data_IF_238533373019
#
_entry.id   IF_238533373019
#
_cell.length_a   1.000
_cell.length_b   1.000
_cell.length_c   1.000
_cell.angle_alpha   90.00
_cell.angle_beta   90.00
_cell.angle_gamma   90.00
#
_symmetry.space_group_name_H-M   'P 1'
#
loop_
_entity.id
_entity.type
_entity.pdbx_description
1 polymer ?
#
# COMPACT_ATOMS: atom_id res chain seq x y z
N UNK A 1 -5.14 -7.10 -2.19
CA UNK A 1 -7.36 -6.34 -2.54
C UNK A 1 -7.30 -5.26 -3.79
N UNK A 2 -8.14 -5.47 -4.32
CA UNK A 2 -8.64 -4.67 -5.12
C UNK A 2 -9.29 -3.65 -5.07
N UNK A 3 -9.59 -2.36 -5.33
CA UNK A 3 -10.34 -1.83 -4.97
C UNK A 3 -11.54 -1.66 -5.24
N UNK A 4 -12.72 -1.81 -4.30
CA UNK A 4 -14.64 -2.11 -4.50
C UNK A 4 -14.87 -1.15 -5.80
N UNK A 5 -14.39 0.23 -6.20
CA UNK A 5 -15.04 1.11 -7.48
C UNK A 5 -13.82 1.47 -7.86
N UNK A 6 -13.86 1.39 -9.37
CA UNK A 6 -13.06 2.31 -10.32
C UNK A 6 -13.69 3.69 -10.23
N UNK A 7 -14.68 4.04 -8.78
CA UNK A 7 -14.96 5.23 -9.27
C UNK A 7 -14.18 6.43 -9.18
N UNK A 8 -13.13 7.04 -10.22
CA UNK A 8 -12.10 7.83 -10.37
C UNK A 8 -11.46 7.17 -11.42
N UNK A 9 -11.59 5.77 -12.12
CA UNK A 9 -11.00 5.79 -13.13
C UNK A 9 -10.88 6.70 -14.24
N UNK A 10 -9.37 7.67 -14.40
CA UNK A 10 -9.50 8.37 -15.19
C UNK A 10 -10.00 8.27 -16.45
N UNK A 11 -10.81 9.21 -16.67
CA UNK A 11 -11.77 9.03 -18.43
C UNK A 11 -10.68 9.50 -19.24
N UNK A 12 -9.85 8.47 -20.50
CA UNK A 12 -8.39 9.16 -20.78
C UNK A 12 -8.85 10.04 -21.99
N UNK A 13 -10.11 10.49 -22.08
CA UNK A 13 -10.83 11.63 -22.70
C UNK A 13 -10.48 12.72 -21.97
N UNK A 14 -9.52 13.19 -20.97
CA UNK A 14 -8.99 14.82 -20.67
C UNK A 14 -8.01 15.03 -21.04
N UNK A 15 -7.06 14.16 -21.75
CA UNK A 15 -5.89 14.57 -22.11
C UNK A 15 -5.82 14.75 -24.18
N UNK A 16 -5.83 16.25 -24.17
CA UNK A 16 -5.47 16.89 -24.82
C UNK A 16 -5.80 16.04 -26.45
N UNK A 17 -7.25 16.00 -26.61
CA UNK A 17 -8.25 15.22 -27.60
C UNK A 17 -6.87 14.26 -28.59
N UNK A 18 -6.21 13.86 -27.83
CA UNK A 18 -5.49 12.26 -28.70
C UNK A 18 -6.46 11.50 -28.62
N UNK A 19 -6.37 10.14 -29.50
CA UNK A 19 -7.48 8.83 -29.03
C UNK A 19 -7.06 7.89 -28.38
N UNK A 20 -7.70 7.23 -27.16
CA UNK A 20 -6.92 6.84 -26.27
C UNK A 20 -5.98 5.65 -26.75
N UNK A 21 -6.23 5.01 -28.04
CA UNK A 21 -4.92 3.97 -28.49
C UNK A 21 -3.86 4.36 -29.10
N UNK A 22 -3.55 6.05 -29.51
CA UNK A 22 -2.42 6.75 -29.72
C UNK A 22 -2.09 7.05 -28.38
N UNK A 23 -2.70 7.53 -27.42
CA UNK A 23 -1.90 8.00 -26.09
C UNK A 23 -1.36 6.45 -25.35
N UNK A 24 -1.90 4.97 -25.49
CA UNK A 24 -1.34 4.16 -24.68
C UNK A 24 0.03 3.71 -25.49
N UNK A 25 0.09 3.78 -26.77
CA UNK A 25 0.91 3.28 -27.92
C UNK A 25 2.05 4.30 -27.27
N UNK A 26 1.63 5.64 -26.86
CA UNK A 26 3.08 6.46 -26.67
C UNK A 26 3.46 6.09 -25.16
N UNK A 27 3.26 5.88 -24.34
CA UNK A 27 3.70 5.19 -23.21
C UNK A 27 4.10 4.35 -23.11
N UNK A 28 3.53 2.82 -23.86
CA UNK A 28 4.11 1.83 -24.08
C UNK A 28 5.61 1.95 -24.88
N UNK A 29 5.69 3.04 -25.60
CA UNK A 29 7.24 2.76 -26.74
C UNK A 29 7.58 3.43 -25.85
N UNK A 30 7.46 4.72 -24.53
CA UNK A 30 8.43 5.02 -23.42
C UNK A 30 8.90 4.23 -22.18
N UNK A 31 8.03 3.11 -22.47
CA UNK A 31 8.03 2.30 -21.05
C UNK A 31 9.27 1.25 -22.07
N UNK A 32 9.36 0.53 -23.17
CA UNK A 32 10.16 0.40 -24.10
C UNK A 32 11.43 0.78 -24.23
N UNK A 33 11.50 2.07 -24.72
CA UNK A 33 12.58 2.80 -24.27
C UNK A 33 13.55 2.76 -23.17
N UNK A 34 12.80 3.18 -22.01
CA UNK A 34 13.47 2.75 -21.28
C UNK A 34 13.54 1.25 -20.66
N UNK A 35 13.57 0.28 -21.11
CA UNK A 35 13.59 -0.95 -20.83
C UNK A 35 15.20 -1.28 -21.30
N UNK A 36 15.19 -0.60 -22.47
CA UNK A 36 16.08 -0.68 -23.56
C UNK A 36 17.14 -0.02 -23.27
N UNK A 37 17.67 1.33 -22.50
CA UNK A 37 18.46 1.59 -22.16
C UNK A 37 18.86 1.09 -20.89
N UNK A 38 18.13 0.78 -20.02
CA UNK A 38 18.69 0.10 -18.91
C UNK A 38 18.90 -2.04 -18.87
N UNK A 39 18.91 -1.90 -19.88
CA UNK A 39 19.17 -3.50 -20.47
C UNK A 39 18.51 -4.44 -20.14
N UNK A 40 16.66 -3.83 -19.45
CA UNK A 40 16.02 -4.94 -19.22
C UNK A 40 15.30 -5.76 -20.65
N UNK A 41 14.84 -6.80 -20.37
CA UNK A 41 14.21 -7.52 -21.53
C UNK A 41 12.84 -7.97 -21.24
N UNK A 42 11.68 -7.98 -22.13
CA UNK A 42 11.00 -8.44 -22.13
C UNK A 42 10.70 -9.90 -21.13
N UNK A 43 9.94 -9.83 -20.37
CA UNK A 43 9.48 -11.40 -19.69
C UNK A 43 8.39 -12.11 -20.88
N UNK A 44 8.77 -13.00 -21.18
CA UNK A 44 7.59 -13.78 -22.22
C UNK A 44 7.14 -14.92 -21.34
N UNK A 45 6.03 -14.37 -21.90
CA UNK A 45 4.77 -15.79 -20.74
C UNK A 45 4.44 -16.45 -21.81
N UNK A 46 4.66 -18.14 -21.48
CA UNK A 46 3.94 -18.86 -21.86
C UNK A 46 2.58 -18.86 -22.64
N UNK A 47 1.78 -18.02 -22.19
CA UNK A 47 0.33 -17.82 -21.98
C UNK A 47 0.59 -16.34 -22.65
N UNK A 48 0.13 -15.42 -24.09
CA UNK A 48 -0.78 -14.71 -23.97
C UNK A 48 -2.03 -13.90 -23.03
N UNK A 49 -1.47 -13.72 -22.57
CA UNK A 49 -2.40 -12.98 -21.75
C UNK A 49 -2.78 -11.73 -22.65
N UNK A 50 -4.39 -11.54 -22.93
CA UNK A 50 -5.16 -11.15 -23.67
C UNK A 50 -5.44 -9.80 -23.27
N UNK A 51 -5.28 -8.55 -23.62
CA UNK A 51 -5.29 -7.18 -23.46
C UNK A 51 -6.51 -6.89 -21.75
N UNK A 52 -7.78 -8.47 -22.48
CA UNK A 52 -8.84 -8.13 -21.65
C UNK A 52 -8.33 -8.89 -20.50
N UNK A 53 -7.34 -9.91 -20.06
CA UNK A 53 -7.02 -10.95 -18.84
C UNK A 53 -5.84 -9.82 -18.30
N UNK A 54 -5.37 -8.71 -18.86
CA UNK A 54 -4.59 -7.54 -18.02
C UNK A 54 -5.61 -6.49 -16.89
N UNK A 55 -6.84 -6.38 -17.96
CA UNK A 55 -8.00 -5.34 -17.55
C UNK A 55 -9.08 -6.47 -16.35
N UNK A 56 -9.06 -7.21 -16.81
CA UNK A 56 -10.30 -8.09 -16.00
C UNK A 56 -9.77 -8.06 -14.66
N UNK A 57 -8.43 -7.76 -14.00
CA UNK A 57 -7.94 -8.34 -12.65
C UNK A 57 -8.99 -6.72 -11.32
N UNK A 58 -9.31 -5.79 -12.42
CA UNK A 58 -9.74 -4.85 -11.93
C UNK A 58 -11.23 -4.44 -12.10
N UNK A 59 -11.99 -5.47 -13.00
CA UNK A 59 -13.41 -5.02 -12.84
C UNK A 59 -14.11 -5.19 -11.89
N UNK A 60 -15.41 -5.00 -11.95
CA UNK A 60 -16.45 -5.32 -10.51
C UNK A 60 -16.36 -6.75 -10.65
N UNK A 61 -17.29 -7.14 -11.79
CA UNK A 61 -17.22 -9.06 -11.54
C UNK A 61 -16.31 -9.63 -10.72
N UNK A 62 -14.83 -9.44 -10.86
CA UNK A 62 -13.92 -9.53 -10.49
C UNK A 62 -13.78 -10.26 -9.28
N UNK A 63 -14.09 -8.38 -8.76
CA UNK A 63 -14.02 -8.17 -6.98
C UNK A 63 -14.99 -9.14 -6.31
N UNK A 64 -16.27 -8.80 -6.92
CA UNK A 64 -17.83 -9.73 -6.34
C UNK A 64 -17.10 -11.04 -6.34
N UNK A 65 -16.54 -11.59 -7.86
CA UNK A 65 -16.32 -13.05 -7.20
C UNK A 65 -15.30 -13.22 -6.36
N UNK A 66 -14.21 -12.46 -5.89
CA UNK A 66 -13.15 -12.74 -5.06
C UNK A 66 -13.84 -12.69 -3.41
N UNK A 67 -14.98 -11.44 -3.63
CA UNK A 67 -16.09 -11.19 -2.30
C UNK A 67 -16.39 -12.66 -1.91
N UNK A 68 -17.27 -13.59 -2.86
CA UNK A 68 -17.76 -14.65 -2.75
C UNK A 68 -17.27 -15.58 -2.19
N UNK A 69 -15.65 -15.75 -2.60
CA UNK A 69 -14.92 -16.63 -2.01
C UNK A 69 -14.90 -16.10 -0.61
N UNK A 70 -14.32 -15.23 0.01
CA UNK A 70 -14.48 -14.86 1.27
C UNK A 70 -15.44 -14.72 2.07
N UNK A 71 -16.56 -14.93 1.54
CA UNK A 71 -17.91 -15.37 2.54
C UNK A 71 -18.03 -16.71 2.27
N UNK A 72 -17.87 -17.61 1.36
CA UNK A 72 -18.02 -18.67 1.30
C UNK A 72 -16.80 -19.52 2.45
N UNK A 73 -15.48 -19.23 2.69
CA UNK A 73 -14.59 -19.93 3.32
C UNK A 73 -14.70 -19.20 4.67
N UNK A 74 -15.23 -18.40 4.88
CA UNK A 74 -15.74 -17.75 6.17
C UNK A 74 -14.42 -17.36 6.68
N UNK A 75 -13.97 -16.44 6.35
CA UNK A 75 -12.95 -15.92 6.65
C UNK A 75 -12.92 -15.64 8.13
N UNK A 76 -12.05 -15.80 9.39
CA UNK A 76 -12.54 -15.17 10.30
C UNK A 76 -12.26 -13.35 10.69
N UNK A 77 -11.47 -12.62 9.56
CA UNK A 77 -11.35 -11.08 9.73
C UNK A 77 -11.08 -10.77 8.19
N UNK A 78 -12.02 -10.09 7.48
CA UNK A 78 -11.68 -9.38 6.39
C UNK A 78 -10.86 -7.91 6.63
N UNK A 79 -9.91 -7.39 5.89
CA UNK A 79 -9.71 -6.02 5.79
C UNK A 79 -9.27 -5.00 4.28
N UNK A 80 -10.32 -4.23 4.02
CA UNK A 80 -10.51 -3.34 3.38
C UNK A 80 -9.45 -2.37 3.11
N UNK A 81 -9.01 -2.76 2.35
CA UNK A 81 -7.45 -1.33 2.44
C UNK A 81 -8.30 -0.45 1.08
N UNK A 82 -9.16 -0.56 0.10
CA UNK A 82 -9.59 0.47 -0.85
C UNK A 82 -11.12 0.15 -0.73
N UNK A 83 -11.79 1.20 -0.98
CA UNK A 83 -13.18 0.85 -0.88
C UNK A 83 -14.28 0.99 0.33
N UNK A 84 -14.99 0.82 0.21
CA UNK A 84 -16.45 0.83 1.21
C UNK A 84 -16.66 -0.68 1.38
N UNK A 85 -16.88 -1.34 2.53
CA UNK A 85 -17.43 -2.52 2.95
C UNK A 85 -18.62 -2.69 2.88
N UNK A 86 -19.49 -1.69 2.54
CA UNK A 86 -21.03 -1.14 3.45
C UNK A 86 -21.69 -2.60 2.52
N UNK A 87 -21.52 -2.85 1.10
CA UNK A 87 -22.27 -3.55 0.11
C UNK A 87 -22.65 -5.30 0.98
N UNK A 88 -21.78 -5.60 1.59
CA UNK A 88 -21.09 -7.06 2.23
C UNK A 88 -20.86 -7.23 3.02
N UNK A 89 -21.29 -5.81 4.42
CA UNK A 89 -21.50 -6.48 5.65
C UNK A 89 -22.35 -7.12 5.99
N UNK A 90 -23.74 -7.05 5.78
CA UNK A 90 -24.45 -8.21 6.13
C UNK A 90 -24.54 -9.53 6.38
N UNK A 91 -23.41 -9.49 4.57
CA UNK A 91 -23.30 -11.49 4.59
C UNK A 91 -21.78 -11.85 5.46
N UNK A 92 -21.01 -10.59 5.61
CA UNK A 92 -19.69 -11.63 6.10
C UNK A 92 -20.29 -11.58 7.70
N UNK A 93 -20.98 -10.37 8.24
CA UNK A 93 -21.32 -10.67 9.39
C UNK A 93 -22.33 -11.67 9.71
N UNK A 94 -23.01 -12.06 9.03
CA UNK A 94 -23.94 -13.58 9.18
C UNK A 94 -22.82 -14.53 9.45
N UNK A 95 -21.33 -14.80 8.79
CA UNK A 95 -20.71 -15.73 9.11
C UNK A 95 -19.59 -15.32 9.93
N UNK A 96 -19.99 -14.05 11.11
CA UNK A 96 -18.98 -14.13 11.87
C UNK A 96 -17.77 -13.15 11.59
N UNK A 97 -17.82 -13.05 10.65
CA UNK A 97 -16.32 -12.33 10.14
C UNK A 97 -16.25 -11.21 10.38
N UNK A 98 -15.14 -11.00 10.98
CA UNK A 98 -14.63 -9.59 11.25
C UNK A 98 -14.15 -8.49 10.33
N UNK A 99 -14.75 -7.28 10.31
CA UNK A 99 -14.14 -6.31 9.25
C UNK A 99 -13.69 -5.48 9.86
N UNK A 100 -12.45 -5.25 9.24
CA UNK A 100 -11.75 -4.06 9.10
C UNK A 100 -11.09 -3.04 7.87
N UNK A 101 -11.20 -1.91 8.15
CA UNK A 101 -11.04 -0.99 7.01
C UNK A 101 -9.86 0.16 7.03
N UNK A 102 -9.10 -0.19 6.48
CA UNK A 102 -8.28 0.97 5.88
C UNK A 102 -8.18 2.41 5.92
N UNK A 103 -8.26 4.14 6.80
CA UNK A 103 -8.61 4.88 6.31
C UNK A 103 -7.16 5.84 6.44
N UNK A 104 -7.32 6.92 5.57
CA UNK A 104 -6.86 8.17 5.45
C UNK A 104 -7.15 9.54 5.94
N UNK A 105 -8.72 9.67 5.97
CA UNK A 105 -9.05 10.83 6.49
C UNK A 105 -10.39 10.40 7.09
N UNK A 106 -10.80 11.61 8.12
CA UNK A 106 -11.98 11.61 9.20
C UNK A 106 -13.06 11.42 8.18
N UNK A 107 -13.12 11.65 7.45
CA UNK A 107 -14.51 11.82 6.43
C UNK A 107 -14.77 10.04 6.14
N UNK A 108 -14.01 9.12 5.62
CA UNK A 108 -13.71 8.32 5.40
C UNK A 108 -14.22 7.08 6.92
N UNK A 109 -13.57 7.69 8.08
CA UNK A 109 -14.15 6.80 9.22
C UNK A 109 -15.16 7.18 9.55
N UNK A 110 -16.28 8.51 9.73
CA UNK A 110 -17.57 8.65 9.72
C UNK A 110 -18.31 7.57 8.66
N UNK A 111 -17.97 7.49 7.28
CA UNK A 111 -18.62 6.67 6.80
C UNK A 111 -18.74 5.04 6.82
N UNK A 112 -17.11 4.63 7.05
CA UNK A 112 -17.04 2.95 7.57
C UNK A 112 -17.52 2.48 9.09
N UNK A 113 -17.75 3.45 9.55
CA UNK A 113 -18.63 3.64 11.34
C UNK A 113 -19.77 3.36 11.03
N UNK A 114 -20.47 4.45 10.10
CA UNK A 114 -21.70 4.05 10.18
C UNK A 114 -22.15 3.08 9.32
N UNK A 115 -20.86 2.14 8.72
CA UNK A 115 -21.32 0.83 8.45
C UNK A 115 -20.98 -0.42 8.77
N UNK A 116 -21.05 0.23 10.46
CA UNK A 116 -20.46 -1.00 11.33
C UNK A 116 -19.33 -2.06 11.47
N UNK A 117 -17.99 -1.79 10.74
CA UNK A 117 -16.55 -2.48 10.74
C UNK A 117 -16.38 -2.85 12.19
N UNK A 118 -15.66 -3.60 12.41
CA UNK A 118 -15.38 -4.00 13.87
C UNK A 118 -14.52 -3.60 14.37
N UNK A 119 -13.24 -3.30 13.29
CA UNK A 119 -11.86 -1.85 14.01
C UNK A 119 -11.63 -1.41 12.53
N UNK A 120 -11.26 -0.11 12.68
CA UNK A 120 -10.15 0.89 12.06
C UNK A 120 -8.87 1.26 11.70
N UNK A 121 -7.91 1.42 10.72
CA UNK A 121 -6.54 1.57 10.51
C UNK A 121 -6.69 2.49 10.35
N UNK A 122 -6.04 3.68 11.04
CA UNK A 122 -5.75 5.08 10.98
C UNK A 122 -4.36 5.05 10.07
N UNK A 123 -4.61 5.07 8.82
CA UNK A 123 -3.32 4.92 7.97
C UNK A 123 -2.60 6.54 7.88
N UNK A 124 -1.88 7.04 8.23
CA UNK A 124 -0.79 8.23 7.52
C UNK A 124 -0.23 7.87 6.27
N UNK A 125 -0.09 9.57 5.72
CA UNK A 125 0.72 9.78 4.82
C UNK A 125 2.22 8.93 5.04
N UNK A 126 2.92 9.26 6.10
CA UNK A 126 4.18 7.99 6.33
C UNK A 126 4.14 6.31 5.93
N UNK A 127 2.96 6.24 5.70
CA UNK A 127 2.89 4.42 5.26
C UNK A 127 3.32 4.41 4.12
N UNK A 128 3.92 3.22 3.79
CA UNK A 128 4.25 2.42 2.28
C UNK A 128 3.19 2.70 1.51
N UNK A 129 2.71 2.55 0.48
CA UNK A 129 1.74 2.09 -0.95
C UNK A 129 0.85 3.21 -0.61
N UNK A 130 -0.20 2.76 -1.27
CA UNK A 130 -1.20 3.83 -1.43
C UNK A 130 -1.47 4.96 0.15
N UNK A 131 -1.17 5.82 -0.41
CA UNK A 131 -1.93 6.72 1.34
C UNK A 131 -2.63 7.76 0.90
N UNK A 132 -2.94 8.97 1.93
CA UNK A 132 -3.52 9.93 1.95
C UNK A 132 -2.61 11.08 2.65
N UNK A 133 -2.76 12.10 2.28
CA UNK A 133 -1.79 13.59 2.54
C UNK A 133 -1.50 13.65 4.21
N UNK A 134 -2.62 13.32 5.05
CA UNK A 134 -2.49 13.32 6.10
C UNK A 134 -1.71 12.48 7.35
N UNK A 135 -0.23 13.15 7.76
CA UNK A 135 0.57 12.30 8.53
C UNK A 135 -0.06 11.35 10.04
N UNK A 136 0.77 10.65 10.21
CA UNK A 136 -0.14 9.35 11.04
C UNK A 136 0.08 10.57 12.30
N UNK A 137 0.91 11.09 13.20
CA UNK A 137 1.06 12.04 14.24
C UNK A 137 -0.39 12.89 13.85
N UNK A 138 -1.06 13.07 13.07
CA UNK A 138 -2.13 14.15 13.35
C UNK A 138 -3.77 13.40 12.63
N UNK A 139 -3.37 12.12 11.75
CA UNK A 139 -4.26 11.85 11.69
C UNK A 139 -4.99 10.26 13.05
N UNK A 140 -3.91 9.95 13.34
CA UNK A 140 -4.36 8.81 14.62
C UNK A 140 -5.44 9.52 15.66
N UNK A 141 -5.23 10.56 16.25
CA UNK A 141 -6.21 11.21 17.05
C UNK A 141 -7.56 11.33 16.49
N UNK A 142 -7.73 12.22 15.65
CA UNK A 142 -8.66 12.42 14.79
C UNK A 142 -9.62 11.19 14.24
N UNK A 143 -9.11 10.20 13.77
CA UNK A 143 -10.07 9.20 13.86
C UNK A 143 -10.35 8.41 14.82
N UNK A 144 -9.92 8.53 16.23
CA UNK A 144 -9.87 8.16 17.09
C UNK A 144 -11.13 8.30 17.48
N UNK A 145 -11.29 9.75 17.33
CA UNK A 145 -11.84 11.18 17.86
C UNK A 145 -13.86 10.75 17.14
N UNK A 146 -13.64 10.38 15.84
CA UNK A 146 -14.40 9.93 14.71
C UNK A 146 -14.55 8.71 14.84
N UNK A 147 -14.17 7.48 15.99
CA UNK A 147 -14.74 6.38 15.23
C UNK A 147 -15.81 5.70 16.37
N UNK A 148 -16.64 6.64 16.80
CA UNK A 148 -17.55 5.98 17.56
C UNK A 148 -17.57 4.92 18.53
N UNK A 149 -16.34 5.00 19.14
CA UNK A 149 -16.12 4.09 20.12
C UNK A 149 -15.49 2.41 19.31
N UNK A 150 -15.51 2.82 17.99
CA UNK A 150 -14.82 1.41 17.23
C UNK A 150 -13.29 1.26 17.59
N UNK A 151 -12.25 0.09 17.89
CA UNK A 151 -11.20 -0.02 18.20
C UNK A 151 -10.41 0.77 17.01
N UNK A 152 -9.37 1.41 16.79
CA UNK A 152 -8.53 2.31 16.23
C UNK A 152 -7.43 1.45 15.95
N UNK A 153 -6.87 1.13 15.18
CA UNK A 153 -5.11 1.01 15.21
C UNK A 153 -4.83 2.03 14.29
N UNK A 154 -3.42 2.03 14.77
CA UNK A 154 -2.26 3.10 14.15
C UNK A 154 -1.38 2.91 12.95
N UNK A 155 -1.19 3.03 12.01
CA UNK A 155 -0.38 2.85 11.01
C UNK A 155 -0.11 3.96 10.53
N UNK A 156 1.32 3.62 10.16
CA UNK A 156 2.06 4.67 8.76
C UNK A 156 3.14 5.23 9.61
N UNK A 157 4.83 4.83 8.97
CA UNK A 157 6.00 5.18 9.84
C UNK A 157 6.17 4.16 11.35
N UNK A 158 5.36 3.76 11.47
CA UNK A 158 5.66 2.81 12.53
C UNK A 158 6.99 1.38 12.22
N UNK A 159 7.49 1.65 12.69
CA UNK A 159 8.78 1.00 12.84
C UNK A 159 9.59 0.43 13.96
N UNK A 160 9.55 1.04 14.70
CA UNK A 160 10.08 0.35 16.10
C UNK A 160 8.86 0.16 17.31
N UNK A 161 9.02 -0.02 18.75
CA UNK A 161 8.84 -0.06 19.98
C UNK A 161 8.17 1.15 20.32
N UNK A 162 8.81 2.55 19.46
CA UNK A 162 8.54 3.82 20.27
C UNK A 162 7.24 4.46 19.58
N UNK A 163 7.21 4.17 18.39
CA UNK A 163 6.37 4.47 17.16
C UNK A 163 4.66 4.24 17.81
N UNK A 164 4.66 2.67 18.26
CA UNK A 164 3.82 1.72 19.07
C UNK A 164 3.35 2.42 20.44
N UNK A 165 4.23 2.74 21.40
CA UNK A 165 3.81 3.43 22.63
C UNK A 165 3.11 4.83 21.88
N UNK A 166 4.04 5.92 20.95
CA UNK A 166 3.14 7.08 20.65
C UNK A 166 1.91 6.65 20.23
N UNK A 167 1.67 5.67 19.48
CA UNK A 167 0.19 5.62 18.88
C UNK A 167 -0.68 4.96 19.88
N UNK A 168 -0.35 4.20 20.99
CA UNK A 168 -1.15 4.32 22.14
C UNK A 168 -1.46 5.63 22.72
N UNK A 169 -0.49 6.64 22.91
CA UNK A 169 -0.42 8.04 23.85
C UNK A 169 -1.60 8.88 22.70
N UNK A 170 -1.55 8.45 21.39
CA UNK A 170 -2.37 9.10 20.36
C UNK A 170 -4.26 8.54 20.51
N UNK A 171 -4.46 7.59 21.28
CA UNK A 171 -5.72 6.96 21.82
C UNK A 171 -6.10 5.74 20.86
N UNK A 172 -4.62 5.50 20.14
CA UNK A 172 -5.37 4.00 19.09
C UNK A 172 -5.06 2.43 20.38
N UNK A 173 -5.44 1.92 19.67
CA UNK A 173 -5.83 0.51 20.84
C UNK A 173 -4.70 -0.64 20.21
N UNK A 174 -4.47 -0.84 18.83
CA UNK A 174 -3.65 -1.25 18.45
C UNK A 174 -2.80 -0.26 17.41
N UNK A 175 -1.93 -1.47 16.25
CA UNK A 175 -0.54 -0.92 15.27
C UNK A 175 -1.24 -1.29 14.44
N UNK A 176 -0.85 -1.08 13.08
CA UNK A 176 -0.49 -2.13 11.74
C UNK A 176 0.44 -1.87 10.98
N UNK A 177 1.71 -2.61 11.26
CA UNK A 177 3.01 -2.47 10.50
C UNK A 177 3.19 -3.02 9.37
N UNK A 178 3.53 -2.43 8.25
CA UNK A 178 3.80 -3.30 7.08
C UNK A 178 5.67 -3.23 6.79
N UNK A 179 6.37 -2.17 7.07
CA UNK A 179 7.43 -2.14 5.77
C UNK A 179 8.53 -2.84 6.70
N UNK A 180 8.57 -2.88 8.31
CA UNK A 180 9.31 -3.77 9.11
C UNK A 180 9.39 -5.23 9.09
N UNK A 181 7.71 -5.49 8.59
CA UNK A 181 7.62 -7.06 8.40
C UNK A 181 7.94 -7.13 6.72
N UNK A 182 8.16 -6.00 5.82
CA UNK A 182 8.54 -6.82 4.66
C UNK A 182 9.87 -7.26 4.56
N UNK A 183 10.67 -6.64 5.61
CA UNK A 183 12.27 -6.90 5.58
C UNK A 183 12.32 -8.12 6.70
N UNK A 184 11.24 -9.17 6.70
CA UNK A 184 11.40 -10.85 7.32
C UNK A 184 11.73 -11.50 6.75
N UNK A 185 11.91 -12.62 6.94
CA UNK A 185 12.52 -13.51 5.96
C UNK A 185 11.52 -14.43 5.79
N UNK A 186 10.09 -14.41 6.58
CA UNK A 186 8.84 -14.94 5.97
C UNK A 186 8.41 -14.17 4.88
N UNK A 187 8.34 -13.13 4.81
CA UNK A 187 8.35 -11.60 3.87
C UNK A 187 7.85 -12.44 2.32
N UNK A 188 6.70 -12.95 1.62
CA UNK A 188 6.84 -13.06 0.03
C UNK A 188 7.21 -12.20 -0.23
N UNK A 189 8.08 -11.63 -0.64
CA UNK A 189 8.16 -10.74 -1.41
C UNK A 189 10.44 -10.66 -2.00
N UNK A 190 10.81 -10.32 -3.16
CA UNK A 190 11.79 -10.86 -3.95
C UNK A 190 13.15 -10.43 -2.82
N UNK A 191 14.33 -11.06 -2.50
CA UNK A 191 14.69 -10.78 -1.85
C UNK A 191 16.25 -9.33 -2.02
N UNK A 192 15.68 -8.92 -3.34
CA UNK A 192 16.17 -7.42 -3.66
C UNK A 192 15.64 -6.67 -3.03
N UNK A 193 14.17 -7.01 -3.36
CA UNK A 193 13.77 -5.88 -2.33
C UNK A 193 13.26 -5.19 -0.96
N UNK A 194 13.84 -6.94 -0.19
CA UNK A 194 13.71 -7.10 1.33
C UNK A 194 15.24 -5.79 1.36
N UNK A 195 16.24 -6.19 0.55
CA UNK A 195 17.72 -5.49 0.53
C UNK A 195 17.72 -4.67 0.48
N UNK A 196 16.29 -3.64 -0.61
CA UNK A 196 16.31 -2.29 -0.64
C UNK A 196 15.99 -1.76 0.58
N UNK A 197 14.65 -2.60 1.09
CA UNK A 197 14.25 -1.85 2.63
C UNK A 197 15.65 -1.73 3.61
N UNK A 198 16.55 -2.79 3.77
CA UNK A 198 17.72 -2.38 4.72
C UNK A 198 18.65 -1.23 4.21
N UNK A 199 19.12 -0.98 3.26
CA UNK A 199 19.49 -0.42 2.02
C UNK A 199 19.72 1.70 2.55
N UNK A 200 17.75 1.18 2.46
CA UNK A 200 17.36 2.64 2.78
C UNK A 200 17.25 3.52 3.22
N UNK A 201 17.54 4.81 3.19
CA UNK A 201 17.33 6.11 4.75
C UNK A 201 16.32 6.54 4.71
N UNK A 202 15.81 7.37 6.06
CA UNK A 202 14.86 7.78 5.96
C UNK A 202 14.11 8.93 4.92
N UNK A 203 15.29 9.01 3.79
CA UNK A 203 14.93 10.30 3.38
C UNK A 203 14.59 9.45 1.52
N UNK A 204 15.08 8.16 1.95
CA UNK A 204 14.85 6.93 1.31
C UNK A 204 13.65 6.81 0.40
N UNK A 205 12.60 7.19 0.28
CA UNK A 205 11.23 7.26 0.10
C UNK A 205 10.31 8.48 -0.92
N UNK A 206 9.60 8.30 -1.58
CA UNK A 206 8.88 9.24 -2.95
C UNK A 206 7.81 9.20 -3.12
N UNK A 207 7.01 9.44 -2.63
CA UNK A 207 5.06 9.74 -3.31
C UNK A 207 5.26 9.82 -4.38
N UNK A 208 5.01 9.00 -5.42
CA UNK A 208 4.67 8.32 -7.07
C UNK A 208 3.84 7.92 -7.25
N UNK A 209 3.23 8.69 -8.58
CA UNK A 209 1.79 7.35 -9.23
C UNK A 209 2.49 6.90 -10.59
N UNK A 210 3.74 6.69 -10.26
CA UNK A 210 4.40 5.64 -11.77
C UNK A 210 4.36 4.30 -11.55
N UNK A 211 3.86 3.95 -10.62
CA UNK A 211 3.67 2.35 -11.17
C UNK A 211 2.23 2.34 -10.93
N UNK A 212 1.17 2.99 -9.81
CA UNK A 212 -0.18 2.30 -10.12
C UNK A 212 -0.91 3.65 -10.61
N UNK A 213 -0.76 4.74 -10.71
CA UNK A 213 -1.37 5.68 -11.21
C UNK A 213 -1.85 6.45 -9.57
N UNK A 214 -1.92 5.69 -8.71
CA UNK A 214 -2.44 6.58 -7.60
C UNK A 214 -1.18 7.07 -6.85
N UNK A 215 -1.34 8.05 -5.90
CA UNK A 215 -0.16 8.53 -4.94
C UNK A 215 0.13 7.23 -4.49
N UNK A 216 1.28 6.71 -4.51
CA UNK A 216 1.83 5.79 -3.59
C UNK A 216 2.89 5.95 -3.18
N UNK A 217 3.59 5.87 -1.85
CA UNK A 217 4.85 5.93 -1.04
C UNK A 217 5.84 4.15 -1.52
N UNK A 218 6.75 4.88 -2.23
CA UNK A 218 7.98 3.95 -3.00
C UNK A 218 9.17 4.48 -2.29
N UNK A 219 9.98 3.28 -2.55
CA UNK A 219 11.34 3.45 -2.15
C UNK A 219 11.79 4.06 -3.58
N UNK A 220 12.43 5.45 -3.43
CA UNK A 220 13.31 6.12 -5.40
C UNK A 220 14.17 5.12 -5.68
N UNK A 221 13.58 5.39 -7.03
CA UNK A 221 14.26 4.12 -7.87
C UNK A 221 14.36 5.03 -9.23
N UNK A 222 15.24 4.40 -10.35
CA UNK A 222 15.66 4.86 -11.66
C UNK A 222 14.38 5.24 -12.13
N UNK A 223 13.33 3.92 -11.94
CA UNK A 223 12.16 4.16 -12.67
C UNK A 223 11.35 5.83 -12.02
N UNK A 224 11.21 5.71 -11.02
CA UNK A 224 10.69 6.85 -9.93
C UNK A 224 11.45 8.35 -11.05
N UNK A 225 12.61 8.58 -10.58
CA UNK A 225 13.22 9.47 -11.00
C UNK A 225 13.11 9.50 -12.35
N UNK A 226 13.17 8.48 -13.40
CA UNK A 226 12.47 9.12 -14.96
C UNK A 226 11.12 9.13 -15.23
N UNK A 227 10.14 9.09 -14.20
CA UNK A 227 8.79 10.26 -14.20
C UNK A 227 8.72 10.79 -14.01
N UNK A 228 9.38 11.63 -12.86
CA UNK A 228 10.13 13.09 -11.81
C UNK A 228 10.55 13.76 -13.56
N UNK A 229 11.05 13.29 -14.03
CA UNK A 229 11.61 14.28 -14.96
C UNK A 229 10.84 13.92 -16.54
N UNK A 230 9.98 13.13 -16.67
CA UNK A 230 9.47 12.86 -18.04
C UNK A 230 8.19 14.25 -17.75
N UNK A 231 7.94 14.39 -18.98
CA UNK A 231 6.74 16.02 -19.32
C UNK A 231 5.95 15.02 -19.56
N UNK A 232 5.77 13.34 -19.79
CA UNK A 232 4.64 12.79 -19.61
C UNK A 232 3.67 12.31 -17.88
N UNK A 233 2.70 12.56 -18.10
CA UNK A 233 2.13 12.58 -16.00
C UNK A 233 1.80 10.92 -16.28
N UNK A 234 1.89 10.45 -15.10
CA UNK A 234 1.34 8.96 -15.02
C UNK A 234 0.08 8.79 -15.18
N UNK A 235 -0.09 7.75 -16.20
CA UNK A 235 -1.92 7.31 -16.44
C UNK A 235 -2.31 7.31 -15.01
N UNK A 236 -3.91 7.46 -15.26
CA UNK A 236 -4.78 7.32 -14.17
C UNK A 236 -4.96 5.12 -13.64
N UNK A 237 -5.01 5.03 -12.40
CA UNK A 237 -5.23 3.64 -12.12
C UNK A 237 -6.62 3.16 -12.93
N UNK A 238 -6.39 1.90 -13.65
CA UNK A 238 -5.58 0.97 -13.52
C UNK A 238 -4.70 1.08 -14.96
N UNK A 239 -4.72 1.72 -15.85
CA UNK A 239 -3.85 1.81 -16.85
C UNK A 239 -2.14 2.37 -16.78
N UNK A 240 -1.68 2.65 -15.81
CA UNK A 240 -0.43 3.04 -15.47
C UNK A 240 -0.01 1.89 -14.80
N UNK A 241 -0.66 0.63 -14.36
CA UNK A 241 -0.16 -0.13 -14.13
C UNK A 241 -0.13 -1.59 -15.07
N UNK A 242 -0.25 -1.74 -16.18
CA UNK A 242 -0.25 -1.77 -17.54
C UNK A 242 1.12 -1.20 -17.81
N UNK A 243 1.64 -0.09 -18.37
CA UNK A 243 2.28 0.49 -18.56
C UNK A 243 3.78 0.06 -17.75
N UNK A 244 3.47 0.12 -16.45
CA UNK A 244 4.61 -0.36 -15.29
C UNK A 244 5.08 -1.96 -15.27
N UNK A 245 4.01 -2.72 -15.45
CA UNK A 245 4.24 -4.31 -15.16
C UNK A 245 4.98 -4.75 -15.82
N UNK A 246 5.56 -4.99 -16.86
CA UNK A 246 6.42 -5.22 -17.80
C UNK A 246 8.38 -4.83 -17.55
N UNK A 247 7.60 -2.90 -17.16
CA UNK A 247 8.90 -2.92 -16.91
C UNK A 247 9.32 -3.72 -15.31
N UNK A 248 8.88 -3.37 -14.40
CA UNK A 248 8.73 -4.20 -12.91
C UNK A 248 9.25 -5.70 -12.94
N UNK A 249 8.68 -5.99 -13.62
CA UNK A 249 8.51 -7.85 -13.85
C UNK A 249 9.82 -8.08 -14.45
N UNK A 250 10.39 -7.63 -15.31
CA UNK A 250 11.94 -7.19 -15.98
C UNK A 250 12.88 -7.53 -15.23
N UNK A 251 12.68 -6.11 -14.16
CA UNK A 251 13.60 -5.60 -12.96
C UNK A 251 13.55 -6.66 -12.06
N UNK A 252 12.48 -7.17 -11.79
CA UNK A 252 12.16 -8.82 -10.56
C UNK A 252 13.22 -9.80 -11.02
N UNK A 253 13.53 -10.29 -12.49
CA UNK A 253 13.82 -11.36 -13.17
C UNK A 253 14.81 -10.82 -13.00
N UNK A 254 15.79 -9.95 -13.51
CA UNK A 254 16.84 -9.46 -13.14
C UNK A 254 17.45 -8.88 -11.99
N UNK A 255 16.46 -8.78 -10.67
CA UNK A 255 17.08 -8.89 -9.20
C UNK A 255 17.80 -7.45 -9.40
N UNK A 256 16.79 -6.44 -10.27
CA UNK A 256 17.08 -4.81 -10.08
C UNK A 256 16.26 -4.29 -9.15
N UNK A 257 16.92 -4.11 -7.98
CA UNK A 257 16.72 -3.37 -6.74
C UNK A 257 16.34 -1.72 -7.41
N UNK A 258 17.70 -1.32 -8.05
CA UNK A 258 18.01 -0.02 -8.62
C UNK A 258 16.41 0.62 -9.44
N UNK A 259 15.73 -0.48 -9.99
CA UNK A 259 14.64 0.13 -10.56
C UNK A 259 13.56 -0.51 -9.87
N UNK A 260 12.81 -1.42 -9.27
CA UNK A 260 11.39 -2.04 -8.57
C UNK A 260 12.63 -3.25 -6.86
N UNK A 261 12.58 -1.63 -6.10
CA UNK A 261 12.81 -1.91 -4.85
C UNK A 261 11.68 -1.63 -4.11
N UNK A 262 10.32 -1.73 -4.83
CA UNK A 262 9.47 -1.93 -3.66
C UNK A 262 8.50 -0.43 -2.99
N UNK A 263 7.47 -0.94 -2.46
CA UNK A 263 6.67 -0.47 -1.66
C UNK A 263 7.23 -0.14 0.05
N UNK A 264 7.64 1.25 0.56
CA UNK A 264 7.83 1.01 2.01
C UNK A 264 7.51 2.96 2.57
N UNK A 265 7.21 2.41 3.89
CA UNK A 265 6.83 3.72 4.54
C UNK A 265 8.12 4.84 5.28
N UNK A 266 8.07 5.55 5.80
CA UNK A 266 9.25 6.62 5.96
C UNK A 266 9.86 5.97 7.02
N UNK A 267 9.52 5.12 8.01
CA UNK A 267 10.37 4.28 8.93
C UNK A 267 10.73 3.63 8.14
N UNK A 268 11.57 3.25 7.22
CA UNK A 268 12.26 2.37 6.25
C UNK A 268 13.68 2.61 6.70
N UNK A 269 14.31 3.83 7.42
CA UNK A 269 15.35 4.20 7.53
C UNK A 269 16.00 3.25 9.40
N UNK A 270 14.90 3.15 10.08
CA UNK A 270 14.62 2.11 11.16
C UNK A 270 14.85 0.72 11.07
N UNK A 271 14.78 0.11 9.83
CA UNK A 271 14.84 -1.75 9.50
C UNK A 271 16.60 -1.67 8.97
N UNK A 272 17.46 -2.56 9.85
CA UNK A 272 18.99 -2.66 9.50
C UNK A 272 18.92 -3.91 8.94
N UNK A 273 18.19 -4.81 9.33
CA UNK A 273 18.63 -6.15 8.85
C UNK A 273 17.32 -6.84 8.12
N UNK A 274 17.49 -8.01 7.74
CA UNK A 274 16.18 -9.07 7.08
C UNK A 274 16.33 -9.91 8.12
N UNK A 275 15.44 -10.27 8.68
CA UNK A 275 15.27 -11.45 10.39
C UNK A 275 14.34 -11.75 10.33
N UNK A 276 14.17 -12.99 11.24
CA UNK A 276 12.60 -13.63 11.37
C UNK A 276 11.57 -12.66 12.02
N UNK A 277 10.33 -12.60 11.67
CA UNK A 277 9.22 -12.18 11.84
C UNK A 277 9.12 -12.35 13.35
N UNK A 278 9.36 -13.38 13.95
CA UNK A 278 9.41 -13.48 15.22
C UNK A 278 10.45 -12.34 16.44
N UNK A 279 11.67 -12.28 15.86
CA UNK A 279 12.51 -11.90 16.50
C UNK A 279 11.71 -9.96 16.25
N UNK A 280 11.89 -9.69 15.36
CA UNK A 280 10.97 -8.21 14.58
C UNK A 280 9.67 -8.12 15.55
N UNK A 281 8.69 -8.72 16.07
CA UNK A 281 7.82 -8.77 16.77
C UNK A 281 8.52 -8.75 18.53
N UNK A 282 9.38 -9.78 18.86
CA UNK A 282 9.64 -9.42 20.28
C UNK A 282 10.21 -7.84 20.60
N UNK A 283 11.45 -7.33 19.28
CA UNK A 283 11.94 -6.12 19.39
C UNK A 283 10.67 -4.99 19.74
N UNK A 284 10.10 -5.58 18.51
CA UNK A 284 8.40 -3.93 18.52
C UNK A 284 7.65 -4.09 20.24
N UNK A 285 7.91 -5.36 20.76
CA UNK A 285 6.80 -5.24 22.18
C UNK A 285 7.79 -5.04 23.31
N UNK A 286 9.15 -5.22 23.35
CA UNK A 286 10.30 -4.74 23.96
C UNK A 286 10.34 -3.48 24.30
N UNK A 287 10.47 -2.71 22.65
CA UNK A 287 10.89 -1.36 22.89
C UNK A 287 9.20 -0.59 22.75
N UNK A 288 8.19 -1.23 22.83
CA UNK A 288 7.04 -0.51 23.20
C UNK A 288 6.85 -0.46 24.81
N UNK A 289 6.85 -1.43 25.22
CA UNK A 289 7.16 -1.77 27.24
C UNK A 289 7.85 -0.87 27.74
N UNK A 290 8.89 -0.89 27.22
CA UNK A 290 10.56 0.23 27.63
C UNK A 290 9.98 1.81 27.57
N UNK A 291 9.26 2.07 26.11
CA UNK A 291 9.05 3.61 26.16
C UNK A 291 7.94 3.75 26.79
N UNK A 292 6.88 2.83 27.07
CA UNK A 292 5.79 3.46 27.86
C UNK A 292 6.38 3.55 29.42
N UNK A 293 7.01 2.82 30.17
CA UNK A 293 7.83 2.69 31.42
C UNK A 293 8.50 3.93 31.37
N UNK A 294 9.28 4.45 30.25
CA UNK A 294 10.46 5.61 30.42
C UNK A 294 9.28 6.61 30.32
N UNK A 295 7.95 7.05 29.71
CA UNK A 295 7.48 8.16 29.45
C UNK A 295 7.00 8.19 30.98
N UNK A 296 6.46 7.36 31.56
CA UNK A 296 6.01 7.67 32.71
C UNK A 296 6.49 7.97 33.87
N UNK A 297 7.82 8.33 33.63
CA UNK A 297 9.30 8.74 34.73
C UNK A 297 9.47 10.37 34.55
N UNK A 298 8.54 11.16 33.28
CA UNK A 298 8.65 12.60 32.82
C UNK A 298 7.61 13.06 33.91
N UNK A 299 6.75 12.30 34.34
CA UNK A 299 5.99 12.83 35.17
C UNK A 299 6.27 13.24 36.96
N UNK A 300 7.46 12.02 37.25
CA UNK A 300 7.92 11.47 38.96
C UNK A 300 9.03 12.70 38.90
#
# INVERSE_FOLDING_TARGET
LLPMSVRGGGNLKQNNGKNPADLLSEYQKMAKEFMNEHGLKMVQHDRQASEEDNLGFFTKEFFEAQMEVVIEEKVPVYAAGLGNPAPWMERLKVNGTKVMTVVGAVRHTIKVASAGVDAIVAQGHDAGGHNSPVGSMALIPQVVDASAGIPVLGAGGISDGRGIAASFMLGAEGVWIGSAFLASEEADIFDHQKQAIVDATEEGTVISRSVTGKPARIIRSTWTDFWEKSDLEPLPMPFQSGIAGPVLESANKDKRQDINPGFAGQGIGMVKAVRPAEEIMADLIEGMERSLKDSAKIYN
#
